data_IF_069457370516
#
_entry.id   IF_069457370516
#
_cell.length_a   1.000
_cell.length_b   1.000
_cell.length_c   1.000
_cell.angle_alpha   90.00
_cell.angle_beta   90.00
_cell.angle_gamma   90.00
#
_symmetry.space_group_name_H-M   'P 1'
#
loop_
_entity.id
_entity.type
_entity.pdbx_description
1 polymer ?
#
# COMPACT_ATOMS: atom_id res chain seq x y z
N UNK A 1 20.84 -34.50 62.22
CA UNK A 1 20.64 -33.96 63.28
C UNK A 1 20.31 -32.24 63.17
N UNK A 2 19.14 -32.17 63.19
CA UNK A 2 18.38 -30.83 64.58
C UNK A 2 19.11 -30.17 65.08
N UNK A 3 19.15 -28.48 64.92
CA UNK A 3 17.65 -28.35 65.10
C UNK A 3 17.57 -26.75 64.64
N UNK A 4 16.64 -25.88 64.49
CA UNK A 4 15.63 -25.30 65.46
C UNK A 4 16.20 -24.20 66.23
N UNK A 5 15.19 -23.23 64.82
CA UNK A 5 15.04 -21.15 66.04
C UNK A 5 15.20 -21.45 67.43
N UNK A 6 14.74 -20.01 68.17
CA UNK A 6 13.24 -18.89 68.09
C UNK A 6 14.07 -17.70 68.21
N UNK A 7 12.85 -17.02 67.59
CA UNK A 7 12.02 -15.93 68.39
C UNK A 7 12.01 -14.83 69.66
N UNK A 8 11.64 -13.85 69.16
CA UNK A 8 11.22 -13.08 70.19
C UNK A 8 12.34 -11.92 70.74
N UNK A 9 12.26 -10.47 70.96
CA UNK A 9 11.04 -9.63 71.27
C UNK A 9 11.35 -8.34 71.08
N UNK A 10 10.17 -7.67 70.72
CA UNK A 10 9.72 -6.29 71.50
C UNK A 10 10.29 -5.07 72.16
N UNK A 11 9.77 -3.57 71.59
CA UNK A 11 9.52 -2.64 71.98
C UNK A 11 10.00 -1.64 72.74
N UNK A 12 9.91 -0.50 72.54
CA UNK A 12 9.30 0.58 72.66
C UNK A 12 9.57 1.94 72.00
N UNK A 13 8.40 2.89 71.76
CA UNK A 13 8.02 4.47 71.67
C UNK A 13 9.41 5.33 71.27
N UNK A 14 8.84 6.44 70.38
CA UNK A 14 9.45 8.04 70.53
C UNK A 14 7.92 8.65 69.93
N UNK A 15 7.62 9.13 69.94
CA UNK A 15 6.59 10.16 69.17
C UNK A 15 6.77 11.27 68.70
N UNK A 16 5.74 12.08 67.54
CA UNK A 16 5.28 13.19 67.37
C UNK A 16 6.08 13.96 66.38
N UNK A 17 5.93 13.69 65.11
CA UNK A 17 5.66 15.30 64.28
C UNK A 17 4.63 15.00 63.37
N UNK A 18 3.54 15.58 63.77
CA UNK A 18 2.57 16.29 62.26
C UNK A 18 3.31 17.31 61.06
N UNK A 19 3.32 16.76 60.04
CA UNK A 19 3.52 17.90 59.04
C UNK A 19 2.90 17.12 58.05
N UNK A 20 1.60 18.09 57.47
CA UNK A 20 1.13 17.57 56.35
C UNK A 20 1.57 17.39 54.96
N UNK A 21 1.43 16.14 54.44
CA UNK A 21 1.80 16.01 53.13
C UNK A 21 0.43 15.41 52.64
N UNK A 22 0.44 16.35 51.60
CA UNK A 22 -1.14 16.62 50.48
C UNK A 22 -1.06 14.83 49.97
N UNK A 23 -2.22 14.24 50.00
CA UNK A 23 -2.36 13.12 49.43
C UNK A 23 -2.80 13.41 47.81
N UNK A 24 -1.67 13.60 47.29
CA UNK A 24 -1.34 13.07 45.47
C UNK A 24 -2.23 11.92 45.20
N UNK A 25 -3.48 12.05 44.47
CA UNK A 25 -4.34 11.39 44.72
C UNK A 25 -3.73 10.67 43.23
N UNK A 26 -3.36 9.46 43.27
CA UNK A 26 -3.12 8.70 42.21
C UNK A 26 -3.21 7.90 41.34
N UNK A 27 -4.86 8.19 41.07
CA UNK A 27 -6.01 7.67 41.07
C UNK A 27 -6.01 8.05 39.13
N UNK A 28 -5.60 8.66 38.25
CA UNK A 28 -5.90 9.24 37.09
C UNK A 28 -4.99 9.14 36.17
N UNK A 29 -3.78 8.28 36.34
CA UNK A 29 -2.93 7.83 34.85
C UNK A 29 -3.86 6.53 34.19
N UNK A 30 -4.75 6.51 34.24
CA UNK A 30 -5.39 5.50 33.49
C UNK A 30 -4.92 6.43 31.90
N UNK A 31 -3.99 6.10 30.79
CA UNK A 31 -3.72 6.55 29.73
C UNK A 31 -5.16 6.37 29.23
N UNK A 32 -5.19 7.29 28.48
CA UNK A 32 -6.97 6.97 27.51
C UNK A 32 -6.04 6.43 26.51
N UNK A 33 -6.08 5.17 25.93
CA UNK A 33 -5.68 4.38 24.62
C UNK A 33 -6.82 5.67 24.02
N UNK A 34 -6.06 6.53 23.03
CA UNK A 34 -6.34 6.81 21.82
C UNK A 34 -6.92 5.59 21.21
N UNK A 35 -8.38 5.45 21.10
CA UNK A 35 -9.08 4.50 19.95
C UNK A 35 -8.45 5.40 18.47
N UNK A 36 -7.65 5.00 18.08
CA UNK A 36 -7.24 5.53 16.63
C UNK A 36 -8.64 5.43 15.57
N UNK A 37 -9.19 5.95 15.31
CA UNK A 37 -10.28 6.12 14.73
C UNK A 37 -10.03 5.07 13.53
N UNK A 38 -11.28 3.92 13.12
CA UNK A 38 -10.74 3.21 11.87
C UNK A 38 -10.95 4.27 10.27
N UNK A 39 -10.15 4.08 9.54
CA UNK A 39 -9.84 4.04 7.83
C UNK A 39 -11.43 3.50 7.44
N UNK A 40 -11.75 4.97 6.58
CA UNK A 40 -13.48 4.17 5.60
C UNK A 40 -12.75 3.99 4.78
N UNK A 41 -13.46 2.50 4.58
CA UNK A 41 -13.54 2.08 2.93
C UNK A 41 -14.96 2.08 2.20
N UNK A 42 -14.93 2.92 1.73
CA UNK A 42 -16.48 2.28 0.57
C UNK A 42 -16.44 1.26 -0.15
N UNK A 43 -17.51 0.33 -0.42
CA UNK A 43 -18.00 -0.51 -1.07
C UNK A 43 -18.77 -0.85 -1.66
N UNK A 44 -18.79 -1.19 -3.36
CA UNK A 44 -20.15 -1.55 -4.14
C UNK A 44 -19.93 -2.93 -4.66
N UNK A 45 -21.13 -3.59 -4.69
CA UNK A 45 -20.86 -4.40 -5.37
C UNK A 45 -21.45 -4.22 -7.24
N UNK A 46 -21.81 -2.86 -7.04
CA UNK A 46 -21.83 -2.62 -8.83
C UNK A 46 -20.63 -2.16 -9.74
N UNK A 47 -20.20 -3.05 -10.38
CA UNK A 47 -18.89 -3.14 -11.17
C UNK A 47 -19.31 -2.09 -12.58
N UNK A 48 -20.52 -1.10 -12.77
CA UNK A 48 -20.41 -0.65 -13.55
C UNK A 48 -20.01 0.97 -13.51
N UNK A 49 -19.67 2.25 -14.55
CA UNK A 49 -19.25 2.78 -14.36
C UNK A 49 -20.23 3.89 -13.59
N UNK A 50 -21.39 3.95 -13.18
CA UNK A 50 -21.83 4.32 -11.98
C UNK A 50 -21.76 3.92 -10.70
N UNK A 51 -21.53 2.33 -10.68
CA UNK A 51 -20.87 1.52 -9.21
C UNK A 51 -19.56 2.99 -9.09
N UNK A 52 -18.75 3.01 -9.96
CA UNK A 52 -17.15 3.40 -9.97
C UNK A 52 -17.49 4.96 -9.30
N UNK A 53 -18.38 5.65 -10.17
CA UNK A 53 -18.15 6.74 -10.13
C UNK A 53 -18.85 7.35 -8.47
N UNK A 54 -20.07 6.34 -7.74
CA UNK A 54 -20.48 6.80 -7.05
C UNK A 54 -19.56 6.38 -5.69
N UNK A 55 -18.48 5.32 -5.79
CA UNK A 55 -17.11 5.33 -5.05
C UNK A 55 -15.94 6.42 -5.21
N UNK A 56 -15.87 7.14 -6.37
CA UNK A 56 -14.91 7.87 -6.78
C UNK A 56 -15.73 9.43 -6.28
N UNK A 57 -16.94 9.18 -5.72
CA UNK A 57 -17.16 10.59 -5.29
C UNK A 57 -17.25 10.35 -3.74
N UNK A 58 -16.98 9.58 -2.90
CA UNK A 58 -16.63 9.44 -1.53
C UNK A 58 -15.15 9.93 -1.43
N UNK A 59 -14.50 10.35 -2.34
CA UNK A 59 -12.79 9.98 -2.06
C UNK A 59 -12.14 11.06 -2.56
N UNK A 60 -12.55 11.81 -3.43
CA UNK A 60 -11.99 12.63 -3.87
C UNK A 60 -12.08 14.15 -3.71
N UNK A 61 -12.38 14.05 -2.23
CA UNK A 61 -12.50 15.49 -1.98
C UNK A 61 -10.84 16.06 -1.75
N UNK A 62 -10.03 15.78 -1.80
CA UNK A 62 -8.61 16.01 -1.57
C UNK A 62 -7.81 16.33 -2.74
N UNK A 63 -8.51 15.89 -3.64
CA UNK A 63 -8.13 15.57 -5.13
C UNK A 63 -7.85 17.10 -6.51
N UNK A 64 -6.75 17.70 -5.99
CA UNK A 64 -6.54 19.52 -6.93
C UNK A 64 -6.14 18.74 -8.14
N UNK A 65 -5.85 20.20 -8.79
CA UNK A 65 -4.73 20.59 -9.98
C UNK A 65 -5.10 19.25 -10.93
N UNK A 66 -3.50 19.12 -11.31
CA UNK A 66 -3.15 18.38 -12.21
C UNK A 66 -3.05 16.82 -11.95
N UNK A 67 -4.27 16.11 -12.05
CA UNK A 67 -4.56 14.72 -11.47
C UNK A 67 -3.73 13.65 -12.63
N UNK A 68 -2.99 12.49 -11.80
CA UNK A 68 -2.44 11.53 -12.20
C UNK A 68 -3.36 10.39 -12.07
N UNK A 69 -3.84 9.54 -13.27
CA UNK A 69 -4.63 8.61 -12.98
C UNK A 69 -3.69 7.16 -13.06
N UNK A 70 -3.24 6.87 -12.16
CA UNK A 70 -1.86 5.48 -12.26
C UNK A 70 -2.89 4.40 -12.46
N UNK A 71 -2.76 3.53 -13.23
CA UNK A 71 -3.06 2.56 -13.38
C UNK A 71 -2.04 0.96 -13.80
N UNK A 72 -2.48 0.03 -14.31
CA UNK A 72 -1.56 -1.01 -15.05
C UNK A 72 -2.40 -1.20 -16.30
N UNK A 73 -1.39 -0.92 -17.35
CA UNK A 73 -1.98 -0.77 -18.63
C UNK A 73 -2.52 -2.50 -19.12
N UNK A 74 -1.31 -3.06 -18.38
CA UNK A 74 -1.26 -4.56 -19.19
C UNK A 74 -0.32 -4.76 -20.02
N UNK A 75 0.12 -6.03 -20.51
CA UNK A 75 0.99 -6.82 -21.71
C UNK A 75 -0.34 -6.35 -22.68
N UNK A 76 0.01 -6.08 -24.43
CA UNK A 76 -0.59 -6.32 -25.34
C UNK A 76 -1.91 -7.62 -25.26
N UNK A 77 -2.71 -7.46 -25.80
CA UNK A 77 -3.55 -8.34 -25.78
C UNK A 77 -4.11 -9.71 -24.70
N UNK A 78 -3.72 -9.00 -23.16
CA UNK A 78 -3.55 -9.98 -21.80
C UNK A 78 -4.86 -10.12 -21.65
N UNK A 79 -5.31 -11.41 -21.20
CA UNK A 79 -6.20 -12.15 -21.39
C UNK A 79 -7.45 -11.49 -19.75
N UNK A 80 -6.67 -10.90 -19.30
CA UNK A 80 -7.59 -10.78 -17.96
C UNK A 80 -7.54 -9.00 -17.33
N UNK A 81 -7.22 -8.15 -18.61
CA UNK A 81 -7.21 -6.77 -18.40
C UNK A 81 -8.65 -6.54 -17.59
N UNK A 82 -8.49 -5.35 -16.94
CA UNK A 82 -10.00 -4.51 -17.06
C UNK A 82 -10.23 -3.75 -17.46
N UNK A 83 -11.78 -4.21 -17.98
CA UNK A 83 -12.66 -3.23 -18.80
C UNK A 83 -12.11 -2.00 -18.89
N UNK A 84 -11.51 -1.58 -20.38
CA UNK A 84 -11.31 -0.56 -20.50
C UNK A 84 -12.56 0.89 -20.50
N UNK A 85 -14.02 -0.06 -20.48
CA UNK A 85 -14.85 0.89 -20.17
C UNK A 85 -15.62 1.81 -19.03
N UNK A 86 -14.65 1.05 -17.83
CA UNK A 86 -14.91 1.47 -16.71
C UNK A 86 -14.15 2.95 -16.67
N UNK A 87 -12.64 2.99 -16.71
CA UNK A 87 -12.01 4.02 -17.24
C UNK A 87 -12.19 4.76 -18.12
N UNK A 88 -12.79 4.74 -18.98
CA UNK A 88 -13.19 5.17 -19.82
C UNK A 88 -14.51 5.83 -19.43
N UNK A 89 -15.26 5.75 -18.97
CA UNK A 89 -16.12 6.47 -18.11
C UNK A 89 -15.65 7.22 -16.91
N UNK A 90 -15.08 6.78 -15.85
CA UNK A 90 -14.78 7.71 -14.83
C UNK A 90 -13.63 9.14 -15.56
N UNK A 91 -12.65 9.20 -16.38
CA UNK A 91 -11.76 9.72 -16.63
C UNK A 91 -12.34 11.29 -17.14
N UNK A 92 -13.34 11.15 -17.65
CA UNK A 92 -13.99 12.41 -18.51
C UNK A 92 -14.30 13.35 -17.08
N UNK A 93 -14.95 12.65 -15.74
CA UNK A 93 -15.28 12.92 -14.78
C UNK A 93 -13.78 13.45 -13.80
N UNK A 94 -12.90 13.63 -13.87
CA UNK A 94 -11.51 13.61 -13.43
C UNK A 94 -11.12 15.05 -14.01
N UNK A 95 -11.23 16.35 -13.44
CA UNK A 95 -10.69 17.27 -13.81
C UNK A 95 -9.14 17.18 -14.49
N UNK A 96 -8.88 17.32 -15.50
CA UNK A 96 -7.43 17.61 -16.07
C UNK A 96 -6.55 15.91 -15.75
N UNK A 97 -7.63 15.03 -15.75
CA UNK A 97 -6.53 13.81 -15.11
C UNK A 97 -6.15 12.98 -16.36
N UNK A 98 -5.02 12.67 -16.06
CA UNK A 98 -4.00 11.87 -17.24
C UNK A 98 -3.80 10.86 -17.09
N UNK A 99 -3.69 9.64 -17.34
CA UNK A 99 -3.40 8.08 -17.51
C UNK A 99 -1.85 8.35 -17.42
N UNK A 100 -1.40 7.91 -15.93
CA UNK A 100 0.18 7.62 -15.71
C UNK A 100 0.41 6.40 -15.68
N UNK A 101 1.81 6.11 -16.50
CA UNK A 101 2.51 4.54 -16.24
C UNK A 101 4.08 5.05 -16.11
N UNK A 102 5.18 4.37 -15.65
CA UNK A 102 6.30 4.31 -16.18
C UNK A 102 6.76 3.24 -17.01
N UNK A 103 7.74 3.03 -17.97
CA UNK A 103 8.31 1.83 -18.44
C UNK A 103 8.61 0.85 -17.37
N UNK A 104 8.89 -0.79 -17.95
CA UNK A 104 8.89 -1.72 -17.19
C UNK A 104 10.58 -2.21 -17.49
N UNK A 105 10.94 -2.88 -16.40
CA UNK A 105 12.45 -3.48 -16.18
C UNK A 105 12.78 -4.71 -17.12
N UNK A 106 11.90 -5.33 -16.81
CA UNK A 106 11.83 -6.60 -17.35
C UNK A 106 11.47 -6.59 -19.25
N UNK A 107 12.17 -7.21 -19.94
CA UNK A 107 11.90 -7.18 -21.78
C UNK A 107 10.77 -7.44 -21.68
N UNK A 108 9.78 -6.66 -22.70
CA UNK A 108 8.52 -6.07 -22.75
C UNK A 108 8.60 -5.45 -23.80
N UNK A 109 7.61 -5.43 -24.76
CA UNK A 109 6.99 -3.61 -25.42
C UNK A 109 6.58 -2.77 -24.64
N UNK A 110 6.39 -3.08 -22.85
CA UNK A 110 6.58 -1.64 -21.83
C UNK A 110 7.89 -1.33 -21.81
N UNK A 111 8.86 -1.79 -22.10
CA UNK A 111 10.41 -1.34 -21.99
C UNK A 111 10.54 -0.16 -22.02
N UNK A 112 10.24 0.29 -23.62
CA UNK A 112 10.84 1.34 -23.90
C UNK A 112 8.88 2.15 -24.15
N UNK A 113 9.78 3.57 -24.28
CA UNK A 113 8.65 4.68 -24.12
C UNK A 113 7.93 4.59 -25.55
N UNK A 114 8.74 4.20 -26.80
CA UNK A 114 7.71 4.60 -28.37
C UNK A 114 6.48 3.06 -28.03
N UNK A 115 7.16 2.20 -27.83
CA UNK A 115 6.64 0.78 -28.23
C UNK A 115 5.89 0.60 -26.79
N UNK A 116 5.70 1.03 -25.52
CA UNK A 116 4.94 0.97 -24.49
C UNK A 116 3.44 2.17 -25.03
N UNK A 117 4.01 3.51 -25.84
CA UNK A 117 2.52 4.42 -26.05
C UNK A 117 1.76 3.27 -27.29
N UNK A 118 2.61 2.53 -28.20
CA UNK A 118 2.07 1.36 -28.92
C UNK A 118 1.22 0.38 -28.24
N UNK A 119 1.68 -0.27 -27.13
CA UNK A 119 0.95 -1.06 -25.90
C UNK A 119 -0.36 -0.70 -25.41
N UNK A 120 -0.39 0.96 -25.26
CA UNK A 120 -1.43 1.26 -24.47
C UNK A 120 -2.27 1.31 -25.30
N UNK A 121 -2.22 2.48 -26.73
CA UNK A 121 -3.14 2.18 -28.04
C UNK A 121 -3.86 0.44 -28.24
N UNK A 122 -2.99 -0.05 -28.38
CA UNK A 122 -3.64 -2.16 -28.59
C UNK A 122 -4.34 -2.14 -27.55
N UNK A 123 -4.21 -1.64 -25.99
CA UNK A 123 -5.06 -2.02 -25.08
C UNK A 123 -6.43 -1.17 -24.82
N UNK A 124 -6.22 -0.34 -25.67
CA UNK A 124 -7.47 0.74 -26.15
C UNK A 124 -7.64 2.29 -25.12
N UNK A 125 -6.72 2.55 -24.49
CA UNK A 125 -6.00 3.65 -24.24
C UNK A 125 -5.41 4.71 -24.72
N UNK A 126 -6.87 4.92 -25.75
CA UNK A 126 -6.74 6.27 -26.92
C UNK A 126 -7.57 7.66 -26.59
N UNK A 127 -8.16 7.17 -25.86
CA UNK A 127 -9.62 8.48 -25.57
C UNK A 127 -9.29 9.11 -24.71
N UNK A 128 -7.92 9.58 -24.11
CA UNK A 128 -7.31 10.39 -22.99
C UNK A 128 -6.22 10.60 -22.86
N UNK A 129 -5.72 11.72 -22.84
CA UNK A 129 -3.75 11.80 -22.34
C UNK A 129 -3.29 10.84 -21.92
N UNK A 130 -2.01 10.00 -22.15
CA UNK A 130 -1.63 9.29 -21.35
C UNK A 130 -0.15 9.64 -21.27
N UNK A 131 0.61 9.68 -20.38
CA UNK A 131 1.95 10.27 -19.89
C UNK A 131 2.60 8.95 -19.09
N UNK A 132 3.82 8.42 -20.16
CA UNK A 132 4.75 7.53 -19.55
C UNK A 132 6.32 8.20 -18.55
N UNK A 133 5.90 8.24 -17.75
CA UNK A 133 6.19 9.66 -16.71
C UNK A 133 7.87 9.64 -16.73
N UNK A 134 8.48 8.61 -17.34
CA UNK A 134 9.66 8.23 -16.73
C UNK A 134 10.70 8.34 -18.89
N UNK A 135 9.46 8.92 -19.28
CA UNK A 135 10.35 9.37 -20.89
C UNK A 135 10.99 10.25 -20.83
N UNK A 136 10.87 11.74 -19.79
CA UNK A 136 11.74 12.57 -19.87
C UNK A 136 12.86 12.21 -18.92
N UNK A 137 13.07 11.08 -18.07
CA UNK A 137 14.35 10.47 -17.18
C UNK A 137 13.58 10.83 -15.81
N UNK A 138 14.29 10.66 -15.05
CA UNK A 138 14.29 10.55 -13.44
C UNK A 138 14.18 11.06 -12.31
N UNK A 139 13.46 11.69 -11.41
CA UNK A 139 13.46 12.26 -10.39
C UNK A 139 13.76 11.10 -9.10
N UNK A 140 13.99 12.03 -7.82
CA UNK A 140 14.50 10.99 -6.57
C UNK A 140 13.31 11.87 -5.86
N UNK A 141 12.44 11.04 -4.76
CA UNK A 141 11.86 10.98 -4.17
C UNK A 141 12.45 10.71 -2.79
N UNK A 142 12.48 11.23 -1.32
CA UNK A 142 12.70 10.90 -0.23
C UNK A 142 12.26 10.21 0.62
N UNK A 143 12.59 8.96 0.78
CA UNK A 143 11.53 8.38 2.15
C UNK A 143 11.85 8.52 3.00
N UNK A 144 11.33 9.78 4.32
CA UNK A 144 11.40 10.27 5.06
C UNK A 144 11.41 9.54 6.31
N UNK A 145 10.44 8.19 6.60
CA UNK A 145 9.99 7.30 7.79
C UNK A 145 11.26 6.91 7.55
N UNK A 146 12.53 7.05 7.29
CA UNK A 146 13.64 6.01 7.64
C UNK A 146 14.38 7.29 8.36
N UNK A 147 14.70 8.51 9.12
CA UNK A 147 14.81 9.42 9.45
C UNK A 147 14.61 9.38 10.80
N UNK A 148 13.22 9.26 11.05
CA UNK A 148 12.63 9.20 12.36
C UNK A 148 13.07 7.76 12.80
N UNK A 149 12.73 6.75 11.92
CA UNK A 149 12.95 5.68 12.10
C UNK A 149 14.70 5.15 13.15
N UNK A 150 15.39 5.75 12.68
CA UNK A 150 16.91 5.88 12.71
C UNK A 150 17.27 6.31 14.16
N UNK A 151 16.11 7.86 14.13
CA UNK A 151 16.43 8.74 15.52
C UNK A 151 15.27 7.58 16.10
N UNK A 152 14.35 6.92 16.35
CA UNK A 152 13.73 5.97 17.51
C UNK A 152 14.63 4.47 17.66
N UNK A 153 15.76 4.70 16.59
CA UNK A 153 16.21 2.99 16.18
C UNK A 153 17.66 3.70 17.32
N UNK A 154 18.12 4.91 17.38
CA UNK A 154 19.48 5.20 17.64
C UNK A 154 19.23 5.55 19.37
N UNK A 155 18.31 4.99 19.93
CA UNK A 155 18.72 4.59 21.25
C UNK A 155 19.31 3.75 21.89
N UNK A 156 20.29 4.09 23.12
CA UNK A 156 21.20 3.33 23.60
C UNK A 156 20.67 1.89 23.94
N UNK A 157 19.69 1.37 24.24
CA UNK A 157 19.15 0.11 24.38
C UNK A 157 19.62 -0.82 23.39
N UNK A 158 19.64 -0.32 22.03
CA UNK A 158 19.37 -0.72 20.73
C UNK A 158 21.18 -1.23 20.10
N UNK A 159 21.71 -0.33 20.56
CA UNK A 159 23.59 -0.55 20.00
C UNK A 159 23.73 -2.11 20.35
N UNK A 160 24.18 -2.41 19.38
CA UNK A 160 24.54 -4.08 19.40
C UNK A 160 23.16 -5.00 19.00
N UNK A 161 22.30 -5.29 19.08
CA UNK A 161 20.78 -5.74 17.99
C UNK A 161 21.56 -6.53 17.33
N UNK A 162 21.39 -7.47 16.20
CA UNK A 162 21.80 -7.81 15.20
C UNK A 162 20.19 -7.40 14.35
N UNK A 163 19.65 -6.95 15.01
CA UNK A 163 18.16 -6.34 14.20
C UNK A 163 18.07 -5.30 13.48
N UNK A 164 18.60 -4.71 12.67
CA UNK A 164 18.53 -3.63 11.89
C UNK A 164 16.66 -3.74 11.51
N UNK A 165 15.79 -3.24 11.60
CA UNK A 165 14.64 -3.17 10.85
C UNK A 165 15.29 -3.09 9.73
N UNK A 166 14.80 -4.01 8.62
CA UNK A 166 14.79 -3.35 7.15
C UNK A 166 15.13 -1.73 6.44
N UNK A 167 16.23 -1.21 6.36
CA UNK A 167 15.61 -0.16 6.07
C UNK A 167 16.40 -0.02 4.55
N UNK A 168 16.45 -0.37 3.59
CA UNK A 168 16.76 -0.43 2.51
C UNK A 168 16.79 0.64 1.21
N UNK A 169 15.86 1.62 1.50
CA UNK A 169 16.26 2.58 0.68
C UNK A 169 15.95 3.58 1.24
N UNK A 170 16.72 4.92 0.68
CA UNK A 170 17.04 6.39 1.71
C UNK A 170 15.81 7.09 0.62
N UNK A 171 15.93 6.68 -0.38
CA UNK A 171 15.11 7.44 -1.82
C UNK A 171 15.00 6.65 -2.51
N UNK A 172 13.89 6.87 -3.98
CA UNK A 172 13.44 6.14 -4.51
C UNK A 172 13.17 6.66 -5.95
N UNK A 173 14.03 6.58 -7.19
CA UNK A 173 13.80 7.05 -8.30
C UNK A 173 12.50 6.50 -8.67
N UNK A 174 11.65 7.98 -9.04
CA UNK A 174 10.63 8.02 -9.98
C UNK A 174 10.93 8.33 -11.45
N UNK A 175 9.18 8.23 -12.01
CA UNK A 175 9.24 9.02 -13.27
C UNK A 175 9.50 10.58 -13.39
N UNK A 176 10.70 10.96 -13.89
CA UNK A 176 9.96 12.67 -13.55
C UNK A 176 9.21 13.16 -14.22
N UNK A 177 7.79 12.43 -14.76
CA UNK A 177 6.98 13.50 -14.99
C UNK A 177 5.64 13.17 -14.23
N UNK A 178 6.31 12.55 -12.73
CA UNK A 178 5.33 12.02 -11.30
C UNK A 178 5.11 13.63 -10.70
N UNK A 179 6.31 14.16 -10.63
CA UNK A 179 6.56 16.11 -10.04
C UNK A 179 5.39 16.87 -11.23
N UNK A 180 4.94 16.57 -12.18
CA UNK A 180 4.22 17.73 -12.93
C UNK A 180 3.17 17.38 -12.34
N UNK A 181 1.95 16.53 -11.32
CA UNK A 181 0.83 16.30 -10.67
C UNK A 181 0.88 16.71 -9.63
N UNK A 182 -0.08 17.48 -9.10
CA UNK A 182 -0.76 18.02 -8.01
C UNK A 182 -1.45 16.78 -6.99
N UNK A 183 -2.42 15.56 -7.61
CA UNK A 183 -2.84 14.74 -7.35
C UNK A 183 -2.90 13.50 -7.82
N UNK A 184 -2.78 12.45 -7.49
CA UNK A 184 -2.54 11.40 -7.66
C UNK A 184 -3.89 10.17 -7.66
N UNK A 185 -4.78 9.89 -8.42
CA UNK A 185 -5.81 8.67 -8.21
C UNK A 185 -4.94 7.42 -8.63
N UNK A 186 -5.10 6.13 -7.41
CA UNK A 186 -4.68 5.18 -7.83
C UNK A 186 -5.53 4.39 -7.97
N UNK A 187 -5.64 4.00 -9.39
CA UNK A 187 -6.67 3.23 -10.34
C UNK A 187 -6.40 1.69 -10.21
N UNK A 188 -6.83 0.22 -9.14
CA UNK A 188 -6.16 -0.47 -9.34
C UNK A 188 -7.08 -1.59 -9.75
N UNK A 189 -6.50 -2.29 -10.56
CA UNK A 189 -6.95 -3.57 -10.57
C UNK A 189 -6.09 -4.70 -9.51
N UNK A 190 -7.03 -4.79 -8.94
CA UNK A 190 -6.80 -6.26 -7.50
C UNK A 190 -6.72 -7.53 -8.16
N UNK A 191 -5.45 -8.30 -7.81
CA UNK A 191 -4.95 -9.24 -8.98
C UNK A 191 -3.66 -9.85 -8.06
N UNK A 192 -3.64 -11.68 -8.14
CA UNK A 192 -2.36 -11.99 -7.81
C UNK A 192 -0.55 -11.17 -8.19
N UNK A 193 -0.10 -11.86 -7.67
CA UNK A 193 1.31 -11.28 -8.59
C UNK A 193 2.31 -12.51 -7.93
N UNK A 194 3.18 -13.36 -8.81
CA UNK A 194 4.02 -14.54 -9.05
C UNK A 194 5.05 -13.56 -7.89
N UNK A 195 5.46 -12.56 -7.04
CA UNK A 195 6.53 -12.81 -6.42
C UNK A 195 6.43 -11.33 -5.20
N UNK A 196 4.87 -11.29 -5.68
CA UNK A 196 4.64 -10.23 -3.83
C UNK A 196 3.47 -10.95 -3.54
N UNK A 197 2.56 -12.26 -3.81
CA UNK A 197 1.36 -12.53 -3.80
C UNK A 197 0.02 -11.93 -4.01
N UNK A 198 -0.09 -10.80 -4.13
CA UNK A 198 -0.93 -9.91 -4.51
C UNK A 198 -0.74 -8.59 -5.08
N UNK A 199 -1.54 -8.31 -6.09
CA UNK A 199 -1.10 -6.33 -6.67
C UNK A 199 -2.36 -5.44 -6.13
N UNK A 200 -2.14 -5.04 -5.16
CA UNK A 200 -3.16 -3.92 -4.70
C UNK A 200 -2.47 -2.70 -5.20
N UNK A 201 -3.20 -1.48 -3.87
CA UNK A 201 -2.55 0.16 -4.23
C UNK A 201 -1.32 0.30 -4.30
N UNK A 202 -0.52 -0.44 -3.14
CA UNK A 202 1.07 -0.48 -2.58
C UNK A 202 1.37 -0.78 -3.89
N UNK A 203 1.35 -1.80 -4.47
CA UNK A 203 2.32 -2.65 -5.85
C UNK A 203 1.82 -1.74 -6.91
N UNK A 204 1.03 -1.07 -7.09
CA UNK A 204 0.57 0.00 -8.08
C UNK A 204 1.32 0.83 -8.09
N UNK A 205 1.50 1.41 -6.98
CA UNK A 205 2.40 2.63 -6.65
C UNK A 205 4.07 2.83 -6.68
N UNK A 206 4.29 1.75 -5.71
CA UNK A 206 5.24 1.37 -5.08
C UNK A 206 6.54 0.51 -6.20
N UNK A 207 6.21 -0.25 -7.51
CA UNK A 207 6.63 -0.77 -8.78
C UNK A 207 6.23 0.68 -9.77
N UNK A 208 4.78 1.02 -10.10
CA UNK A 208 4.33 1.59 -10.99
C UNK A 208 4.87 2.96 -11.41
N UNK A 209 4.86 3.74 -10.13
CA UNK A 209 5.52 4.75 -10.07
C UNK A 209 7.47 5.07 -10.40
N UNK A 210 7.97 3.82 -9.84
CA UNK A 210 9.08 4.30 -9.54
C UNK A 210 9.58 3.91 -11.48
N UNK A 211 11.04 4.73 -11.81
CA UNK A 211 11.02 4.45 -12.84
C UNK A 211 11.30 3.32 -13.73
N UNK A 212 11.47 3.10 -15.25
CA UNK A 212 11.50 1.78 -15.41
C UNK A 212 12.71 1.19 -15.29
N UNK A 213 14.25 1.59 -15.57
CA UNK A 213 15.97 1.66 -15.37
C UNK A 213 16.13 1.76 -13.76
N UNK A 214 15.80 2.91 -13.38
CA UNK A 214 16.82 3.38 -12.24
C UNK A 214 15.69 2.73 -11.05
N UNK A 215 14.72 3.34 -10.97
CA UNK A 215 13.96 3.04 -9.87
C UNK A 215 13.25 1.75 -9.36
N UNK A 216 12.69 0.89 -10.30
CA UNK A 216 12.94 -0.38 -10.47
C UNK A 216 13.93 -1.56 -10.33
N UNK A 217 15.15 -1.38 -10.57
CA UNK A 217 15.96 -1.69 -10.30
C UNK A 217 16.33 -1.74 -8.98
N UNK A 218 16.10 -0.49 -8.28
CA UNK A 218 16.10 -0.45 -6.84
C UNK A 218 15.45 -1.47 -6.25
N UNK A 219 14.42 -1.34 -6.19
CA UNK A 219 13.37 -2.56 -5.67
C UNK A 219 13.93 -4.04 -6.04
N UNK A 220 13.92 -3.89 -7.26
CA UNK A 220 14.32 -5.70 -7.63
C UNK A 220 15.47 -6.01 -6.95
N UNK A 221 16.79 -5.10 -6.55
CA UNK A 221 18.07 -5.57 -6.53
C UNK A 221 18.60 -6.27 -7.73
N UNK A 222 20.17 -6.55 -7.60
CA UNK A 222 20.89 -7.70 -8.04
C UNK A 222 20.30 -8.67 -8.25
N UNK A 223 20.05 -9.73 -8.65
CA UNK A 223 19.41 -11.37 -9.09
C UNK A 223 17.99 -11.26 -8.30
N UNK A 224 17.49 -10.17 -8.72
CA UNK A 224 16.20 -10.35 -8.52
C UNK A 224 15.32 -11.06 -7.26
N UNK A 225 15.93 -10.68 -5.92
CA UNK A 225 15.31 -11.37 -4.72
C UNK A 225 13.51 -11.29 -4.68
N UNK A 226 13.36 -12.44 -4.21
CA UNK A 226 11.95 -12.66 -3.78
C UNK A 226 11.73 -12.91 -2.19
N UNK A 227 10.51 -12.94 -1.58
CA UNK A 227 9.95 -12.70 -0.45
C UNK A 227 10.32 -11.49 0.21
N UNK A 228 10.47 -11.76 1.60
CA UNK A 228 10.40 -9.99 2.26
C UNK A 228 10.96 -9.09 2.09
N UNK A 229 12.56 -8.95 1.60
CA UNK A 229 13.32 -8.55 0.95
C UNK A 229 12.70 -7.26 0.30
N UNK A 230 12.21 -7.97 -0.73
CA UNK A 230 11.31 -7.79 -2.33
C UNK A 230 10.24 -6.60 -2.20
N UNK A 231 9.46 -7.38 -0.95
CA UNK A 231 8.19 -7.06 -0.41
C UNK A 231 8.23 -5.23 0.48
N UNK A 232 9.37 -5.41 0.98
CA UNK A 232 9.84 -4.33 1.93
C UNK A 232 10.17 -3.23 1.23
N UNK A 233 11.00 -3.34 0.43
CA UNK A 233 11.44 -2.65 -1.01
C UNK A 233 10.44 -1.86 -1.82
N UNK A 234 9.61 -2.81 -1.93
CA UNK A 234 8.58 -2.47 -2.67
C UNK A 234 7.64 -1.06 -1.59
N UNK A 235 7.58 -1.81 -0.13
CA UNK A 235 6.48 -0.65 0.60
C UNK A 235 7.55 0.19 0.67
N UNK A 236 9.09 0.30 1.05
CA UNK A 236 9.22 1.44 1.04
C UNK A 236 9.58 2.81 -0.36
N UNK A 237 9.47 2.13 -1.75
CA UNK A 237 8.76 3.03 -2.59
C UNK A 237 7.90 3.65 -2.72
N UNK A 238 6.79 2.97 -2.63
CA UNK A 238 5.34 3.38 -2.03
C UNK A 238 5.10 4.30 -1.03
N UNK A 239 5.62 4.41 -0.39
CA UNK A 239 6.69 5.10 1.19
C UNK A 239 6.63 6.40 0.35
N UNK A 240 8.08 6.63 -0.15
CA UNK A 240 8.14 7.37 -1.01
C UNK A 240 6.76 8.32 -1.71
N UNK A 241 6.51 7.30 -2.54
CA UNK A 241 5.32 7.93 -3.35
C UNK A 241 3.99 8.78 -2.82
N UNK A 242 3.77 8.25 -1.74
CA UNK A 242 2.49 8.51 -0.44
C UNK A 242 2.92 9.99 0.19
N UNK A 243 4.21 9.81 0.58
CA UNK A 243 4.38 10.99 1.12
C UNK A 243 4.65 12.39 0.10
N UNK A 244 5.24 12.35 -0.92
CA UNK A 244 5.31 13.33 -2.49
C UNK A 244 3.83 14.12 -2.40
N UNK A 245 2.92 12.83 -2.14
CA UNK A 245 1.34 13.67 -2.65
C UNK A 245 0.56 13.92 -1.38
N UNK A 246 0.96 13.71 -0.02
CA UNK A 246 -0.11 13.65 1.38
C UNK A 246 -1.20 13.66 1.40
N UNK A 247 -2.14 14.19 1.66
CA UNK A 247 -3.21 14.24 1.19
C UNK A 247 -3.90 14.14 -0.36
N UNK A 248 -3.35 14.51 -1.29
CA UNK A 248 -3.79 14.03 -2.79
C UNK A 248 -3.72 13.39 -3.22
N UNK A 249 -3.28 11.67 -2.52
CA UNK A 249 -3.41 11.03 -3.25
C UNK A 249 -5.20 9.85 -2.53
N UNK A 250 -5.59 9.26 -3.54
CA UNK A 250 -6.71 8.70 -3.70
C UNK A 250 -6.75 7.44 -4.04
N UNK A 251 -7.57 6.17 -3.71
CA UNK A 251 -7.35 5.07 -4.61
C UNK A 251 -8.55 4.17 -4.33
N UNK A 252 -8.52 3.66 -5.73
CA UNK A 252 -9.66 2.91 -6.01
C UNK A 252 -9.32 1.18 -6.39
N UNK A 253 -9.72 0.27 -5.94
CA UNK A 253 -9.77 -1.61 -6.43
C UNK A 253 -10.89 -1.50 -6.77
N UNK A 254 -10.71 -2.39 -8.33
CA UNK A 254 -11.53 -2.96 -8.73
C UNK A 254 -11.30 -4.45 -8.92
N UNK A 255 -12.10 -5.13 -8.16
CA UNK A 255 -11.53 -6.63 -7.82
C UNK A 255 -12.68 -7.38 -8.91
N UNK A 256 -12.22 -7.19 -10.02
CA UNK A 256 -13.05 -8.03 -11.40
C UNK A 256 -12.12 -8.59 -11.75
N UNK A 257 -11.96 -9.84 -12.76
CA UNK A 257 -10.94 -10.50 -13.75
C UNK A 257 -10.19 -10.92 -12.69
N UNK A 258 -10.26 -11.04 -11.26
CA UNK A 258 -9.51 -11.51 -9.72
C UNK A 258 -8.60 -12.81 -10.31
N UNK A 259 -7.63 -12.58 -11.13
CA UNK A 259 -6.69 -13.87 -11.76
C UNK A 259 -5.49 -13.93 -10.82
N UNK A 260 -5.11 -15.08 -10.31
CA UNK A 260 -3.53 -15.50 -9.81
C UNK A 260 -2.43 -14.72 -10.38
N UNK A 261 -2.38 -14.36 -11.56
CA UNK A 261 -1.33 -13.75 -12.69
C UNK A 261 -1.61 -12.69 -12.52
N UNK A 262 -0.46 -11.66 -12.94
CA UNK A 262 -0.77 -10.14 -13.01
C UNK A 262 -1.26 -9.43 -14.23
N UNK A 263 -1.54 -8.68 -14.31
CA UNK A 263 -1.89 -7.93 -16.07
C UNK A 263 -0.24 -8.04 -16.79
N UNK A 264 0.97 -7.88 -16.23
CA UNK A 264 2.15 -8.21 -16.89
C UNK A 264 2.00 -9.51 -17.20
N UNK A 265 1.28 -11.09 -17.64
CA UNK A 265 1.61 -12.22 -17.87
C UNK A 265 0.94 -12.02 -18.78
N UNK A 266 1.12 -11.70 -20.72
CA UNK A 266 0.13 -11.88 -21.55
C UNK A 266 -0.39 -13.33 -21.37
N UNK A 267 -0.13 -14.50 -20.68
CA UNK A 267 -0.67 -15.75 -20.82
C UNK A 267 -1.13 -16.26 -19.73
N UNK A 268 -1.39 -15.38 -18.87
CA UNK A 268 -2.55 -14.94 -17.52
C UNK A 268 -3.42 -16.41 -17.61
N UNK A 269 -3.07 -17.31 -16.24
CA UNK A 269 -4.69 -18.10 -16.28
C UNK A 269 -5.91 -17.47 -16.00
N UNK A 270 -6.93 -18.35 -16.67
CA UNK A 270 -8.20 -17.74 -16.43
C UNK A 270 -8.80 -17.67 -14.50
N UNK A 271 -9.38 -16.80 -14.29
CA UNK A 271 -9.85 -16.17 -12.70
C UNK A 271 -10.80 -17.18 -12.30
N UNK A 272 -10.24 -17.76 -11.25
CA UNK A 272 -11.66 -18.77 -10.40
C UNK A 272 -12.08 -18.24 -9.38
N UNK A 273 -11.93 -17.23 -9.04
CA UNK A 273 -12.26 -15.75 -7.96
C UNK A 273 -12.94 -15.40 -8.45
N UNK A 274 -14.56 -15.34 -8.12
CA UNK A 274 -15.46 -14.55 -8.49
C UNK A 274 -15.47 -12.93 -8.55
N UNK A 275 -16.03 -12.06 -9.29
CA UNK A 275 -15.75 -10.63 -9.60
C UNK A 275 -16.62 -10.28 -8.04
N UNK A 276 -15.82 -9.19 -7.39
CA UNK A 276 -16.59 -8.97 -5.88
C UNK A 276 -16.84 -7.45 -5.61
N UNK A 277 -16.31 -6.59 -6.16
CA UNK A 277 -16.78 -5.20 -6.38
C UNK A 277 -15.51 -4.15 -6.46
N UNK A 278 -16.09 -3.16 -6.34
CA UNK A 278 -15.18 -1.79 -6.30
C UNK A 278 -15.18 -1.46 -4.88
N UNK A 279 -13.94 -1.14 -4.48
CA UNK A 279 -13.62 -0.12 -3.33
C UNK A 279 -13.19 1.56 -3.68
N UNK A 280 -13.26 2.10 -2.21
CA UNK A 280 -13.14 3.25 -2.65
C UNK A 280 -12.01 3.96 -1.09
N UNK A 281 -10.74 4.20 -1.02
CA UNK A 281 -10.75 4.61 -0.07
C UNK A 281 -9.75 6.13 -0.29
N UNK A 282 -9.27 6.53 1.35
CA UNK A 282 -7.94 7.76 1.01
C UNK A 282 -6.92 6.72 2.21
N UNK A 283 -6.92 5.63 2.82
CA UNK A 283 -5.92 5.22 3.37
C UNK A 283 -5.33 3.78 1.99
N UNK A 284 -4.38 3.54 1.94
CA UNK A 284 -3.33 2.35 1.04
C UNK A 284 -3.54 1.14 2.04
N UNK A 285 -3.34 1.53 3.37
CA UNK A 285 -2.91 0.33 3.97
C UNK A 285 -4.33 -0.64 4.18
N UNK A 286 -5.43 0.23 4.28
CA UNK A 286 -7.15 0.12 4.53
C UNK A 286 -7.88 -0.89 3.54
N UNK A 287 -7.38 0.15 2.26
CA UNK A 287 -7.90 -0.41 1.15
C UNK A 287 -7.29 -1.60 0.39
N UNK A 288 -5.90 -1.69 0.66
CA UNK A 288 -5.55 -3.17 0.45
C UNK A 288 -5.78 -4.24 0.94
N UNK A 289 -5.90 -3.83 2.66
CA UNK A 289 -6.39 -5.31 3.51
C UNK A 289 -7.84 -5.17 3.27
N UNK A 290 -8.82 -4.70 3.09
CA UNK A 290 -9.91 -4.82 2.68
C UNK A 290 -9.98 -5.57 1.65
N UNK A 291 -9.06 -5.61 0.76
CA UNK A 291 -9.56 -6.13 -0.78
C UNK A 291 -9.02 -7.33 -0.59
N UNK A 292 -7.82 -7.82 0.48
CA UNK A 292 -7.49 -9.13 1.21
C UNK A 292 -8.34 -10.07 1.83
N UNK A 293 -9.23 -9.18 2.75
CA UNK A 293 -10.02 -10.04 3.44
C UNK A 293 -11.46 -10.29 3.08
N UNK A 294 -11.59 -9.17 1.78
CA UNK A 294 -12.66 -9.93 0.93
C UNK A 294 -12.63 -10.82 0.17
N UNK A 295 -11.49 -11.48 -0.25
CA UNK A 295 -10.84 -12.38 -1.50
C UNK A 295 -10.93 -13.65 0.02
N UNK A 296 -10.29 -13.46 0.80
CA UNK A 296 -10.40 -14.44 2.22
C UNK A 296 -11.14 -14.96 2.43
N UNK A 297 -12.97 -13.88 2.28
CA UNK A 297 -14.51 -13.55 2.77
C UNK A 297 -14.88 -14.73 1.24
N UNK A 298 -14.25 -15.12 0.70
CA UNK A 298 -15.15 -16.11 -0.50
C UNK A 298 -14.87 -17.16 -0.29
N UNK A 299 -16.02 -18.16 -0.63
CA UNK A 299 -16.15 -19.63 -0.42
C UNK A 299 -15.44 -20.84 -1.32
N UNK A 300 -15.02 -21.61 -0.84
CA UNK A 300 -13.74 -22.60 -1.67
C UNK A 300 -14.90 -22.82 -2.67
N UNK A 301 -14.44 -23.33 -3.62
CA UNK A 301 -13.08 -23.14 -4.15
C UNK A 301 -13.07 -21.66 -4.84
N UNK A 302 -13.60 -20.83 -4.65
CA UNK A 302 -13.38 -19.40 -5.48
C UNK A 302 -12.11 -18.78 -5.00
N UNK A 303 -11.51 -18.88 -3.96
CA UNK A 303 -10.54 -18.34 -2.80
C UNK A 303 -9.73 -19.27 -3.06
N UNK A 304 -9.30 -20.03 -2.94
CA UNK A 304 -8.21 -21.24 -2.93
C UNK A 304 -7.10 -20.62 -3.91
N UNK A 305 -7.20 -20.60 -4.95
CA UNK A 305 -5.79 -20.02 -5.99
C UNK A 305 -5.43 -18.73 -5.21
N UNK A 306 -5.96 -17.93 -5.16
CA UNK A 306 -5.98 -16.48 -4.37
C UNK A 306 -4.91 -16.43 -3.49
N UNK A 307 -5.61 -17.11 -2.31
CA UNK A 307 -5.32 -17.30 -0.86
C UNK A 307 -3.82 -18.24 -1.07
N UNK A 308 -3.90 -19.36 -1.75
CA UNK A 308 -2.40 -19.84 -2.06
C UNK A 308 -1.31 -18.99 -2.59
N UNK A 309 -1.76 -17.84 -3.52
CA UNK A 309 -0.52 -17.29 -4.00
C UNK A 309 -0.59 -16.19 -3.16
N UNK A 310 -1.11 -15.68 -2.09
CA UNK A 310 -0.98 -14.73 -1.17
C UNK A 310 -0.18 -15.32 -0.60
N UNK A 311 -0.42 -16.05 0.15
CA UNK A 311 0.61 -16.99 1.40
C UNK A 311 1.76 -17.60 0.80
N UNK A 312 1.57 -18.02 -0.32
CA UNK A 312 3.13 -18.83 -0.87
C UNK A 312 3.66 -17.65 -1.30
N UNK A 313 3.72 -16.73 -1.23
CA UNK A 313 4.84 -15.68 -1.65
C UNK A 313 4.75 -14.49 -0.23
N UNK A 314 4.27 -14.70 0.90
CA UNK A 314 4.33 -14.14 1.75
C UNK A 314 3.74 -12.48 1.48
N UNK A 315 2.89 -12.82 0.99
CA UNK A 315 2.09 -11.74 0.21
C UNK A 315 1.53 -10.71 1.30
N UNK A 316 1.09 -11.42 2.17
CA UNK A 316 0.31 -10.25 3.80
C UNK A 316 1.62 -9.74 4.16
N UNK A 317 3.09 -9.92 4.22
CA UNK A 317 3.95 -8.87 4.71
C UNK A 317 4.27 -7.63 4.13
N UNK A 318 3.07 -7.51 2.89
CA UNK A 318 3.11 -6.41 2.86
C UNK A 318 2.72 -5.16 3.34
N UNK A 319 1.24 -5.59 3.87
CA UNK A 319 0.43 -5.38 4.78
C UNK A 319 0.92 -4.57 6.05
N UNK A 320 1.82 -5.59 6.56
CA UNK A 320 2.68 -5.55 8.23
C UNK A 320 3.53 -4.59 7.62
N UNK A 321 4.30 -4.57 7.16
CA UNK A 321 5.24 -3.55 6.62
C UNK A 321 4.83 -2.15 6.27
N UNK A 322 3.69 -2.04 5.56
CA UNK A 322 2.85 -0.96 5.59
C UNK A 322 2.77 -0.27 7.28
N UNK A 323 2.24 -1.45 7.67
CA UNK A 323 1.64 -0.88 9.16
C UNK A 323 2.79 -0.36 10.26
N UNK A 324 3.80 -1.20 9.70
CA UNK A 324 5.21 -0.29 10.85
C UNK A 324 5.74 0.90 10.35
N UNK A 325 5.87 1.36 8.53
CA UNK A 325 6.32 2.15 8.01
C UNK A 325 5.10 3.20 8.34
N UNK A 326 4.19 3.48 9.12
CA UNK A 326 2.90 4.03 9.11
C UNK A 326 2.11 4.51 7.74
N UNK A 327 2.08 4.06 7.14
CA UNK A 327 1.34 4.29 5.97
C UNK A 327 -0.36 4.62 5.88
N UNK A 328 -0.50 4.02 6.94
CA UNK A 328 -2.64 4.32 7.30
C UNK A 328 -2.79 3.55 8.11
N UNK A 329 -3.84 2.92 8.36
CA UNK A 329 -4.79 1.93 9.37
C UNK A 329 -4.84 0.38 9.26
N UNK A 330 -4.50 -0.40 10.11
CA UNK A 330 -4.86 -1.81 9.35
C UNK A 330 -6.60 -2.07 10.05
N UNK A 331 -7.29 -0.62 10.85
CA UNK A 331 -8.09 -1.40 11.34
C UNK A 331 -8.92 -0.11 10.33
N UNK A 332 -10.65 -0.56 9.83
CA UNK A 332 -11.35 -0.15 8.67
C UNK A 332 -12.75 -0.24 9.19
N UNK A 333 -13.56 0.35 8.54
CA UNK A 333 -14.49 0.32 8.30
C UNK A 333 -15.14 0.31 7.15
N UNK A 334 -15.38 -0.85 6.42
CA UNK A 334 -16.29 -1.34 4.98
C UNK A 334 -17.54 -0.87 5.12
N UNK A 335 -18.01 0.05 4.37
CA UNK A 335 -18.97 1.22 4.30
C UNK A 335 -20.07 1.07 3.04
N UNK A 336 -20.97 0.28 2.78
CA UNK A 336 -21.27 -0.22 2.14
C UNK A 336 -22.05 0.93 1.02
N UNK A 337 -22.47 1.00 -0.41
CA UNK A 337 -23.04 1.87 -1.35
C UNK A 337 -23.86 1.27 -2.08
#
# INVERSE_FOLDING_TARGET
>A
MKGQMPRRTLLKNGAIALCGASVCDLSSIAGAATSQSKSQVFFTRDISVNGLLNIYSKINGGMTGKIGIKLHSGEPHGPNLLPIDLIRGLQPQIPNGTIVECNVLYPSPRQNTATHRETLKTNGFSFCPVDIMDADGDAMLPIPVMRDFLDKWSSPMLKGHPFTPGVHLTEIAVGKNLLNYDSLLVYTHFKGHTSGGFGGSLKNIGIGCASGQVGKRQIHGEGWPKGKLFLERMVESGKGTTEHFGSHITYIHVLKNISVDCDCDAHGVKPTCDDIGILGSQDILAIDKASVDLVYAQPEPQRHDMVERIESRSGLHQLEYMKTLQMGNDQYELIPL
#
